data_IF_986313638917
#
_entry.id   IF_986313638917
#
_cell.length_a   1.000
_cell.length_b   1.000
_cell.length_c   1.000
_cell.angle_alpha   90.00
_cell.angle_beta   90.00
_cell.angle_gamma   90.00
#
_symmetry.space_group_name_H-M   'P 1'
#
loop_
_entity.id
_entity.type
_entity.pdbx_description
1 polymer ?
#
# COMPACT_ATOMS: atom_id res chain seq x y z
N UNK A 1 -5.07 -8.15 -40.56
CA UNK A 1 -6.08 -8.66 -39.80
C UNK A 1 -5.23 -7.29 -38.67
N UNK A 2 -6.05 -6.39 -38.23
CA UNK A 2 -6.01 -5.84 -37.34
C UNK A 2 -6.19 -6.27 -35.99
N UNK A 3 -5.43 -6.78 -35.16
CA UNK A 3 -5.06 -7.18 -33.78
C UNK A 3 -5.47 -6.31 -33.15
N UNK A 4 -6.97 -5.58 -32.72
CA UNK A 4 -7.66 -5.02 -31.75
C UNK A 4 -6.94 -5.39 -30.39
N UNK A 5 -6.17 -4.80 -29.21
CA UNK A 5 -5.90 -4.94 -28.17
C UNK A 5 -6.59 -4.49 -27.43
N UNK A 6 -7.79 -5.19 -26.87
CA UNK A 6 -8.63 -5.01 -25.79
C UNK A 6 -8.02 -4.21 -24.96
N UNK A 7 -8.57 -3.52 -24.47
CA UNK A 7 -8.26 -2.90 -22.79
C UNK A 7 -8.31 -3.77 -21.93
N UNK A 8 -6.94 -4.85 -21.84
CA UNK A 8 -6.95 -5.36 -20.32
C UNK A 8 -7.72 -4.66 -19.20
N UNK A 9 -8.95 -5.22 -18.46
CA UNK A 9 -9.70 -5.18 -17.40
C UNK A 9 -8.74 -4.05 -16.31
N UNK A 10 -9.23 -2.60 -16.08
CA UNK A 10 -8.48 -2.11 -15.73
C UNK A 10 -8.00 -3.11 -14.43
N UNK A 11 -6.97 -3.33 -13.92
CA UNK A 11 -6.80 -4.16 -12.74
C UNK A 11 -6.56 -3.00 -11.87
N UNK A 12 -7.74 -3.00 -11.08
CA UNK A 12 -7.54 -1.89 -9.61
C UNK A 12 -6.08 -2.38 -9.29
N UNK A 13 -5.02 -1.58 -9.35
CA UNK A 13 -4.04 -1.51 -8.95
C UNK A 13 -3.90 -1.27 -7.64
N UNK A 14 -3.93 -2.18 -6.67
CA UNK A 14 -3.67 -1.36 -5.55
C UNK A 14 -2.41 -0.64 -5.51
N UNK A 15 -1.84 0.57 -6.28
CA UNK A 15 -0.84 0.63 -5.92
C UNK A 15 -0.50 1.19 -4.58
N UNK A 16 0.67 1.02 -3.92
CA UNK A 16 1.39 1.58 -2.90
C UNK A 16 0.86 2.71 -2.60
N UNK A 17 0.76 4.08 -3.02
CA UNK A 17 0.03 4.71 -2.50
C UNK A 17 -1.78 4.79 -1.96
N UNK A 18 -2.17 3.98 -2.30
CA UNK A 18 -3.60 3.57 -1.66
C UNK A 18 -3.31 3.20 -0.51
N UNK A 19 -2.32 2.32 -0.57
CA UNK A 19 -2.07 1.01 1.14
C UNK A 19 -1.61 2.41 1.66
N UNK A 20 -0.59 3.63 1.53
CA UNK A 20 -0.14 4.61 2.34
C UNK A 20 -1.57 5.55 2.24
N UNK A 21 -2.50 5.66 1.32
CA UNK A 21 -3.61 6.71 2.36
C UNK A 21 -4.41 6.10 3.06
N UNK A 22 -4.90 4.63 2.98
CA UNK A 22 -5.34 3.74 4.08
C UNK A 22 -4.62 3.88 5.23
N UNK A 23 -3.19 3.40 5.14
CA UNK A 23 -2.67 3.18 6.60
C UNK A 23 -2.39 4.91 7.26
N UNK A 24 -2.77 5.55 6.52
CA UNK A 24 -2.93 7.34 7.00
C UNK A 24 -4.33 7.36 7.64
N UNK A 25 -4.98 6.47 6.97
CA UNK A 25 -6.71 7.10 7.64
C UNK A 25 -6.53 6.05 8.28
N UNK A 26 -6.27 5.03 8.41
CA UNK A 26 -6.09 3.95 9.74
C UNK A 26 -5.20 4.67 11.06
N UNK A 27 -4.80 5.42 10.38
CA UNK A 27 -2.95 5.79 11.90
C UNK A 27 -4.57 7.38 12.28
N UNK A 28 -4.94 8.12 11.29
CA UNK A 28 -5.74 9.43 12.07
C UNK A 28 -6.95 8.64 12.64
N UNK A 29 -7.70 7.79 12.58
CA UNK A 29 -8.68 7.01 13.12
C UNK A 29 -7.87 6.49 14.71
N UNK A 30 -6.80 6.57 14.37
CA UNK A 30 -6.06 5.83 16.00
C UNK A 30 -6.88 4.26 16.05
N UNK A 31 -7.03 3.41 15.03
CA UNK A 31 -6.80 2.34 14.86
C UNK A 31 -6.05 1.56 14.62
N UNK A 32 -5.07 2.28 13.87
CA UNK A 32 -3.32 1.85 13.96
C UNK A 32 -2.29 2.88 14.51
N UNK A 33 -0.83 2.26 14.83
CA UNK A 33 -0.43 3.49 14.92
C UNK A 33 1.04 3.51 13.81
N UNK A 34 1.70 4.64 13.64
CA UNK A 34 2.74 4.47 12.91
C UNK A 34 4.34 3.56 13.32
N UNK A 35 3.72 3.29 14.45
CA UNK A 35 5.18 2.04 14.84
C UNK A 35 4.69 1.13 14.77
N UNK A 36 3.22 0.02 14.37
CA UNK A 36 3.43 -1.00 14.36
C UNK A 36 3.51 -1.06 13.27
N UNK A 37 3.75 -2.49 12.78
CA UNK A 37 4.17 -3.47 11.53
C UNK A 37 3.41 -3.32 10.42
N UNK A 38 3.75 -3.19 9.22
CA UNK A 38 2.82 -3.08 8.23
C UNK A 38 1.91 -3.79 7.73
N UNK A 39 2.56 -5.37 8.12
CA UNK A 39 1.31 -6.75 8.18
C UNK A 39 0.05 -6.23 8.99
N UNK A 40 -0.19 -5.74 9.85
CA UNK A 40 -1.03 -5.10 10.57
C UNK A 40 -2.06 -5.07 9.10
N UNK A 41 -1.45 -3.55 8.81
CA UNK A 41 -2.53 -3.65 6.98
C UNK A 41 -3.26 -4.67 6.77
N UNK A 42 -3.09 -5.97 6.29
CA UNK A 42 -3.50 -6.89 6.36
C UNK A 42 -4.89 -7.51 6.98
N UNK A 43 -5.24 -6.79 8.13
CA UNK A 43 -6.08 -7.46 8.78
C UNK A 43 -7.25 -6.19 8.66
N UNK A 44 -6.74 -5.48 7.54
CA UNK A 44 -7.93 -4.39 7.60
C UNK A 44 -8.07 -4.56 6.04
N UNK A 45 -6.98 -4.63 5.33
CA UNK A 45 -7.30 -5.01 3.72
C UNK A 45 -7.69 -6.31 3.22
N UNK A 46 -8.71 -6.29 2.27
CA UNK A 46 -8.86 -7.55 1.68
C UNK A 46 -7.77 -8.58 1.07
N UNK A 47 -7.20 -9.56 1.63
CA UNK A 47 -6.76 -10.52 1.14
C UNK A 47 -6.35 -10.55 -0.53
N UNK A 48 -7.19 -10.36 -1.66
CA UNK A 48 -7.27 -10.24 -2.65
C UNK A 48 -6.74 -9.12 -3.23
N UNK A 49 -6.56 -7.62 -2.27
CA UNK A 49 -6.08 -6.35 -2.84
C UNK A 49 -4.82 -6.47 -2.22
N UNK A 50 -4.61 -7.49 -1.16
CA UNK A 50 -3.10 -7.51 -0.19
C UNK A 50 -1.90 -8.32 -1.00
N UNK A 51 -2.21 -9.41 -2.42
CA UNK A 51 -1.02 -10.07 -3.03
C UNK A 51 -0.69 -8.77 -3.78
N UNK A 52 -1.69 -7.97 -4.27
CA UNK A 52 -1.28 -7.07 -4.87
C UNK A 52 -0.14 -5.91 -4.40
N UNK A 53 -0.35 -5.61 -3.43
CA UNK A 53 0.45 -5.11 -2.27
C UNK A 53 1.77 -5.94 -2.15
N UNK A 54 1.41 -6.31 -1.83
CA UNK A 54 3.17 -7.27 -1.35
C UNK A 54 3.84 -7.28 -2.55
N UNK A 55 3.58 -7.62 -3.83
CA UNK A 55 4.26 -7.43 -4.59
C UNK A 55 4.64 -5.65 -4.86
N UNK A 56 4.32 -5.10 -5.04
CA UNK A 56 4.59 -3.66 -4.83
C UNK A 56 5.47 -3.01 -3.96
N UNK A 57 5.21 -3.52 -2.39
CA UNK A 57 6.42 -3.67 -0.91
C UNK A 57 7.17 -3.88 -0.97
N UNK A 58 7.36 -5.31 -1.75
CA UNK A 58 8.85 -6.31 -2.17
C UNK A 58 9.65 -5.18 -3.01
N UNK A 59 8.97 -5.25 -4.44
CA UNK A 59 9.30 -4.18 -5.75
C UNK A 59 10.04 -2.41 -5.00
N UNK A 60 9.26 -1.90 -3.86
CA UNK A 60 9.83 -0.65 -3.11
C UNK A 60 10.78 -1.11 -2.19
N UNK A 61 10.95 -2.75 -1.96
CA UNK A 61 12.14 -2.54 -1.01
C UNK A 61 11.71 -2.36 0.56
N UNK A 62 10.26 -2.33 0.76
CA UNK A 62 9.48 -2.42 1.78
C UNK A 62 9.10 -4.06 2.53
N UNK A 63 9.32 -3.92 3.96
CA UNK A 63 8.91 -5.54 4.76
C UNK A 63 7.77 -5.33 5.23
N UNK A 64 7.39 -6.51 5.49
CA UNK A 64 5.82 -6.31 6.75
C UNK A 64 6.27 -6.32 7.82
N UNK A 65 7.59 -6.50 8.07
CA UNK A 65 8.01 -6.33 9.44
C UNK A 65 7.96 -4.58 10.04
N UNK A 66 8.09 -4.00 8.50
CA UNK A 66 8.71 -2.38 8.58
C UNK A 66 7.48 -1.89 9.33
N UNK A 67 7.92 -0.79 9.61
CA UNK A 67 6.95 0.29 10.03
C UNK A 67 6.02 1.03 9.31
N UNK A 68 4.67 1.27 9.54
CA UNK A 68 3.29 1.64 9.28
C UNK A 68 4.13 3.25 9.27
N UNK A 69 5.15 4.02 10.04
CA UNK A 69 5.62 4.85 9.78
C UNK A 69 6.72 5.48 8.52
N UNK A 70 7.62 4.19 8.72
CA UNK A 70 8.55 4.16 7.07
C UNK A 70 7.65 3.76 5.98
N UNK A 71 6.71 3.13 5.68
CA UNK A 71 5.56 2.98 4.79
C UNK A 71 5.46 4.95 4.07
N UNK A 72 4.86 5.30 5.35
CA UNK A 72 4.15 7.00 5.34
C UNK A 72 5.11 8.11 5.22
N UNK A 73 6.37 7.70 5.69
CA UNK A 73 7.24 8.24 5.93
C UNK A 73 8.42 8.93 4.55
N UNK A 74 8.50 7.62 3.94
CA UNK A 74 8.82 7.81 2.41
C UNK A 74 8.51 8.99 1.68
N UNK A 75 7.28 9.15 1.95
CA UNK A 75 6.79 10.51 1.30
C UNK A 75 7.14 11.62 2.14
N UNK A 76 8.27 12.32 1.43
CA UNK A 76 8.54 13.61 1.50
C UNK A 76 8.28 14.64 3.01
N UNK A 77 8.60 14.50 4.02
CA UNK A 77 8.88 15.26 5.09
C UNK A 77 9.60 16.33 5.21
N UNK A 78 9.72 17.00 3.31
CA UNK A 78 9.95 18.10 3.07
C UNK A 78 9.35 19.32 3.82
N UNK A 79 8.85 19.69 5.14
CA UNK A 79 8.24 20.84 5.53
C UNK A 79 8.97 20.94 7.24
N UNK A 80 10.14 20.99 7.21
CA UNK A 80 10.55 22.35 7.44
C UNK A 80 11.48 23.00 6.69
#
# INVERSE_FOLDING_TARGET
MNLHTLPTPSSNRYSLEILQDEARQLVDRGTVSRHQPIYILCEYIPAREWVGIECELERCDYLLRDRIGDLLGSECWNND
#
